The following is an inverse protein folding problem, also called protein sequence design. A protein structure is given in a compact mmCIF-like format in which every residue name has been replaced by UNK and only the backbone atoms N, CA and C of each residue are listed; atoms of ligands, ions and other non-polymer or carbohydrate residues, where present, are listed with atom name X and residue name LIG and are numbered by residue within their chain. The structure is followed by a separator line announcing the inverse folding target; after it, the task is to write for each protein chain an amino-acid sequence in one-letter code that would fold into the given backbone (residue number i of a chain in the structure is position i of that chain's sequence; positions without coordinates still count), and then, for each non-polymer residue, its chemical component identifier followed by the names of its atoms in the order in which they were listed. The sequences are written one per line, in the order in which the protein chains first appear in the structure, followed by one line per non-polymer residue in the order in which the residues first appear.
data_IF_407797134659
#
_entry.id   IF_407797134659
#
_cell.length_a   1.000
_cell.length_b   1.000
_cell.length_c   1.000
_cell.angle_alpha   90.00
_cell.angle_beta   90.00
_cell.angle_gamma   90.00
#
_symmetry.space_group_name_H-M   'P 1'
#
loop_
_entity.id
_entity.type
_entity.pdbx_description
1 polymer ?
#
# COMPACT_ATOMS: atom_id res chain seq x y z
N UNK A 1 5.10 20.22 -7.96
CA UNK A 1 6.13 19.18 -9.83
C UNK A 1 6.86 18.69 -9.22
N UNK A 2 7.64 18.54 -8.09
CA UNK A 2 8.58 17.64 -7.60
C UNK A 2 8.21 16.87 -6.90
N UNK A 3 7.35 16.95 -5.87
CA UNK A 3 6.73 16.49 -4.78
C UNK A 3 5.77 15.18 -5.48
N UNK A 4 5.20 15.47 -6.62
CA UNK A 4 4.66 14.37 -7.67
C UNK A 4 5.12 13.47 -8.00
N UNK A 5 6.37 13.60 -8.31
CA UNK A 5 7.39 12.82 -9.19
C UNK A 5 8.61 11.80 -8.16
N UNK A 6 8.16 12.62 -6.52
CA UNK A 6 8.97 11.96 -5.65
C UNK A 6 7.92 10.93 -4.97
N UNK A 7 7.08 11.48 -5.37
CA UNK A 7 5.47 9.92 -4.39
C UNK A 7 5.54 8.80 -5.71
N UNK A 8 5.85 9.90 -6.88
CA UNK A 8 5.64 7.99 -8.02
C UNK A 8 6.99 7.14 -7.69
N UNK A 9 7.70 7.72 -7.69
CA UNK A 9 9.13 7.18 -7.32
C UNK A 9 9.14 6.50 -6.26
N UNK A 10 8.83 6.61 -5.29
CA UNK A 10 8.28 6.19 -3.92
C UNK A 10 7.35 4.88 -4.28
N UNK A 11 6.24 4.95 -5.05
CA UNK A 11 5.36 4.31 -5.05
C UNK A 11 5.74 3.13 -6.18
N UNK A 12 6.24 3.37 -6.62
CA UNK A 12 7.44 2.32 -7.95
C UNK A 12 7.79 1.00 -7.11
N UNK A 13 8.89 1.37 -5.72
CA UNK A 13 9.16 0.40 -5.22
C UNK A 13 8.50 -0.75 -4.01
N UNK A 14 7.42 0.29 -3.68
CA UNK A 14 6.38 -0.50 -2.78
C UNK A 14 6.34 -2.03 -2.75
N UNK A 15 4.96 -1.84 -4.16
CA UNK A 15 4.84 -3.32 -4.58
C UNK A 15 6.27 -4.41 -4.56
N UNK A 16 7.58 -4.22 -5.66
CA UNK A 16 8.43 -5.23 -5.61
C UNK A 16 9.06 -5.60 -4.30
N UNK A 17 8.68 -4.69 -3.20
CA UNK A 17 9.44 -4.66 -1.92
C UNK A 17 8.88 -5.42 -1.15
N UNK A 18 7.27 -5.53 -1.21
CA UNK A 18 6.15 -6.17 -0.54
C UNK A 18 6.12 -7.14 -1.00
N UNK A 19 5.99 -7.46 -2.59
CA UNK A 19 6.23 -8.85 -3.40
C UNK A 19 7.62 -9.69 -2.79
N UNK A 20 9.33 -9.22 -2.47
CA UNK A 20 10.19 -9.88 -2.66
C UNK A 20 10.09 -10.30 -1.03
N UNK A 21 9.10 -9.27 0.10
CA UNK A 21 9.56 -9.65 1.79
C UNK A 21 8.26 -10.57 1.95
N UNK A 22 7.04 -10.77 0.82
CA UNK A 22 6.55 -11.65 1.74
C UNK A 22 6.52 -12.89 0.83
N UNK A 23 7.25 -13.38 -0.22
CA UNK A 23 7.53 -14.46 -0.79
C UNK A 23 8.65 -15.41 -0.11
N UNK A 24 9.82 -14.02 0.88
CA UNK A 24 11.26 -14.69 0.98
C UNK A 24 11.28 -15.88 2.00
N UNK A 25 11.61 -17.08 2.20
CA UNK A 25 11.89 -18.29 2.86
C UNK A 25 10.18 -18.65 2.71
N UNK A 26 9.54 -18.88 1.96
CA UNK A 26 8.40 -19.20 1.92
C UNK A 26 7.92 -20.89 0.67
N UNK A 27 9.76 -21.37 0.32
CA UNK A 27 10.45 -22.34 -0.60
C UNK A 27 8.57 -22.68 -1.52
N UNK A 28 8.54 -23.55 -1.42
CA UNK A 28 7.71 -24.47 -2.58
C UNK A 28 6.11 -23.34 -2.91
N UNK A 29 5.98 -23.18 -1.74
CA UNK A 29 4.33 -22.12 -1.45
C UNK A 29 4.93 -21.18 -1.78
N UNK A 30 6.00 -20.69 -2.37
CA UNK A 30 5.73 -18.98 -2.48
C UNK A 30 4.83 -18.83 -4.19
N UNK A 31 4.72 -19.81 -4.72
CA UNK A 31 3.62 -20.04 -5.99
C UNK A 31 2.55 -19.93 -5.72
N UNK A 32 1.44 -20.69 -4.57
CA UNK A 32 0.78 -20.27 -3.91
C UNK A 32 0.32 -18.69 -3.35
N UNK A 33 2.09 -18.10 -2.77
CA UNK A 33 1.68 -16.75 -1.83
C UNK A 33 1.62 -15.72 -2.99
N UNK A 34 2.59 -16.30 -4.43
CA UNK A 34 2.41 -15.35 -5.34
C UNK A 34 1.67 -14.87 -6.13
N UNK A 35 0.42 -16.06 -6.12
CA UNK A 35 -0.85 -16.05 -7.13
C UNK A 35 -2.00 -15.14 -5.69
N UNK A 36 -1.76 -15.41 -4.79
CA UNK A 36 -3.00 -14.01 -3.52
C UNK A 36 -1.90 -13.09 -3.35
N UNK A 37 -0.70 -12.64 -3.61
CA UNK A 37 -0.75 -11.11 -3.81
C UNK A 37 -1.01 -10.25 -5.28
N UNK A 38 -1.18 -11.50 -6.57
CA UNK A 38 -1.71 -11.01 -7.52
C UNK A 38 -2.94 -10.93 -7.53
N UNK A 39 -3.98 -12.03 -6.89
CA UNK A 39 -5.33 -11.45 -6.52
C UNK A 39 -5.75 -10.49 -5.72
N UNK A 40 -4.85 -9.52 -4.79
CA UNK A 40 -4.78 -8.61 -4.13
C UNK A 40 -5.37 -7.47 -4.65
N UNK A 41 -3.90 -7.69 -6.15
CA UNK A 41 -4.06 -6.54 -6.89
C UNK A 41 -5.31 -5.88 -7.08
N UNK A 42 -6.36 -7.22 -7.80
CA UNK A 42 -7.81 -6.59 -8.24
C UNK A 42 -8.42 -6.43 -6.96
N UNK A 43 -8.29 -6.18 -6.04
CA UNK A 43 -8.78 -5.61 -4.98
C UNK A 43 -8.91 -4.35 -4.69
N UNK A 44 -7.54 -3.57 -5.52
CA UNK A 44 -6.88 -2.16 -5.58
C UNK A 44 -8.24 -1.93 -6.74
N UNK A 45 -9.09 -2.60 -7.42
CA UNK A 45 -9.99 -1.37 -8.21
C UNK A 45 -11.45 -1.44 -7.76
N UNK A 46 -11.53 -1.69 -5.80
CA UNK A 46 -12.42 -1.13 -5.12
C UNK A 46 -12.00 0.55 -4.84
N UNK A 47 -10.90 0.71 -4.57
CA UNK A 47 -10.50 2.12 -4.13
C UNK A 47 -11.19 3.30 -5.14
N UNK A 48 -11.02 2.97 -6.23
CA UNK A 48 -10.66 4.47 -6.95
C UNK A 48 -12.73 4.15 -7.01
N UNK A 49 -14.03 3.42 -7.24
CA UNK A 49 -14.79 3.66 -6.64
C UNK A 49 -15.05 4.42 -5.42
N UNK A 50 -14.77 4.19 -4.66
CA UNK A 50 -15.21 4.34 -3.36
C UNK A 50 -14.07 6.15 -3.12
N UNK A 51 -13.22 5.84 -3.59
CA UNK A 51 -13.10 7.44 -3.86
C UNK A 51 -13.91 8.30 -4.66
N UNK A 52 -14.23 7.72 -5.74
CA UNK A 52 -15.40 8.65 -6.80
C UNK A 52 -16.36 9.17 -5.88
N UNK A 53 -17.18 7.86 -5.28
CA UNK A 53 -18.82 8.00 -4.43
C UNK A 53 -17.86 9.41 -3.75
N UNK A 54 -16.85 9.22 -2.63
CA UNK A 54 -16.41 10.57 -1.67
C UNK A 54 -16.09 11.82 -2.36
N UNK A 55 -16.34 11.68 -3.68
CA UNK A 55 -15.52 13.13 -4.47
C UNK A 55 -17.10 13.63 -5.23
N UNK A 56 -17.99 12.94 -5.15
CA UNK A 56 -19.28 12.75 -5.69
C UNK A 56 -20.55 14.06 -5.07
N UNK A 57 -19.80 13.73 -3.49
CA UNK A 57 -20.25 14.77 -2.45
C UNK A 57 -20.49 16.09 -2.46
N UNK A 58 -19.47 16.26 -3.71
CA UNK A 58 -19.52 17.79 -4.03
C UNK A 58 -18.66 18.75 -2.86
N UNK A 59 -19.52 19.04 -1.65
CA UNK A 59 -18.53 19.67 -0.78
C UNK A 59 -18.62 19.01 0.65
N UNK A 60 -17.56 19.03 1.42
CA UNK A 60 -17.84 18.70 2.37
C UNK A 60 -17.14 19.44 3.76
N UNK A 61 -17.61 19.66 5.05
CA UNK A 61 -17.16 20.84 5.88
C UNK A 61 -16.97 21.97 5.08
N UNK A 62 -17.48 22.33 3.90
CA UNK A 62 -17.07 23.74 3.52
C UNK A 62 -15.71 23.88 2.34
N UNK A 63 -15.05 22.66 2.35
CA UNK A 63 -13.82 22.43 1.60
C UNK A 63 -14.26 21.25 0.09
N UNK A 64 -13.29 21.30 -0.90
CA UNK A 64 -13.84 20.21 -2.23
C UNK A 64 -13.78 19.36 -1.59
N UNK A 65 -15.10 18.70 -2.22
CA UNK A 65 -14.24 16.90 -1.47
C UNK A 65 -13.49 16.29 -2.05
N UNK A 66 -13.15 16.88 -3.32
CA UNK A 66 -11.45 16.04 -4.14
C UNK A 66 -10.30 16.54 -2.85
N UNK A 67 -10.23 17.04 -2.40
CA UNK A 67 -8.85 16.88 -1.38
C UNK A 67 -9.19 16.22 -0.36
N UNK A 68 -10.54 16.18 0.06
CA UNK A 68 -10.63 15.10 0.96
C UNK A 68 -10.79 13.58 0.74
N UNK A 69 -10.86 13.54 -0.67
CA UNK A 69 -10.93 12.50 -1.61
C UNK A 69 -9.10 11.78 -0.81
N UNK A 70 -8.31 12.50 -0.67
CA UNK A 70 -6.98 11.88 -0.32
C UNK A 70 -6.73 11.53 1.18
N UNK A 71 -7.59 11.60 1.99
CA UNK A 71 -7.55 10.59 3.29
C UNK A 71 -7.70 9.08 2.74
N UNK A 72 -8.20 8.68 1.77
CA UNK A 72 -8.51 7.15 1.76
C UNK A 72 -7.09 6.98 1.09
N UNK A 73 -6.13 7.27 -0.01
CA UNK A 73 -4.88 7.17 -0.25
C UNK A 73 -4.11 7.24 1.12
N UNK A 74 -4.16 8.24 1.60
CA UNK A 74 -3.33 8.43 3.13
C UNK A 74 -3.78 7.31 4.00
N UNK A 75 -4.82 6.35 4.05
CA UNK A 75 -5.39 5.77 5.01
C UNK A 75 -4.51 3.89 4.47
N UNK A 76 -4.37 3.97 3.02
CA UNK A 76 -3.68 2.73 2.55
C UNK A 76 -2.52 2.77 3.11
N UNK A 77 -1.51 4.00 2.59
CA UNK A 77 -0.47 4.55 2.66
C UNK A 77 -0.04 4.15 4.02
N UNK A 78 -0.78 4.08 5.39
CA UNK A 78 -0.76 3.71 6.53
C UNK A 78 -0.37 2.43 6.67
N UNK A 79 -1.42 2.13 6.53
CA UNK A 79 -1.56 0.20 6.18
C UNK A 79 0.07 -0.20 5.54
N UNK A 80 0.34 -0.02 4.74
CA UNK A 80 1.56 0.11 3.96
C UNK A 80 2.75 0.28 5.06
N UNK A 81 2.68 1.46 5.57
CA UNK A 81 3.54 1.75 6.92
C UNK A 81 3.96 0.93 7.86
N UNK A 82 2.91 0.39 8.53
CA UNK A 82 2.60 -0.38 9.42
C UNK A 82 3.50 -1.94 9.22
N UNK A 83 2.52 -2.51 7.74
CA UNK A 83 3.41 -3.89 7.55
C UNK A 83 4.92 -3.45 6.80
N UNK A 84 5.56 -2.47 6.82
CA UNK A 84 7.08 -2.16 6.42
C UNK A 84 7.51 -1.84 7.68
N UNK A 85 6.96 -1.46 8.84
CA UNK A 85 7.54 -1.34 10.24
C UNK A 85 7.87 -2.40 11.24
N UNK A 86 6.77 -3.23 10.65
CA UNK A 86 6.48 -4.81 11.35
C UNK A 86 7.72 -5.76 10.97
N UNK A 87 7.92 -5.53 9.72
CA UNK A 87 8.69 -6.57 8.97
C UNK A 87 10.63 -6.00 8.94
N UNK A 88 10.25 -4.87 9.07
CA UNK A 88 12.08 -4.20 9.19
C UNK A 88 12.23 -4.65 11.04
N UNK A 89 11.18 -4.38 11.88
CA UNK A 89 11.25 -4.88 13.36
C UNK A 89 11.78 -6.13 13.52
N UNK A 90 10.94 -7.37 13.13
CA UNK A 90 11.23 -8.77 12.44
C UNK A 90 12.49 -8.67 12.14
N UNK A 91 13.56 -8.65 11.28
CA UNK A 91 14.12 -8.59 10.55
C UNK A 91 15.68 -7.95 11.65
N UNK A 92 15.48 -7.27 11.87
CA UNK A 92 16.19 -6.49 13.10
C UNK A 92 16.41 -7.65 14.02
N UNK A 93 14.83 -7.89 14.57
CA UNK A 93 15.10 -9.01 15.72
C UNK A 93 15.90 -10.39 15.36
N UNK A 94 15.62 -10.89 14.42
CA UNK A 94 16.42 -12.05 13.86
C UNK A 94 17.49 -12.13 13.37
N UNK A 95 18.34 -10.55 13.38
CA UNK A 95 19.99 -10.34 13.37
C UNK A 95 20.50 -10.12 14.72
N UNK A 96 20.02 -10.19 15.59
CA UNK A 96 20.63 -9.96 17.00
C UNK A 96 20.53 -11.13 17.63
N UNK A 97 19.72 -11.98 17.45
CA UNK A 97 19.63 -13.71 18.15
C UNK A 97 20.26 -14.92 17.36
N UNK A 98 21.44 -14.11 15.83
CA UNK A 98 21.93 -14.59 15.15
C UNK A 98 23.33 -14.02 14.78
#
# INVERSE_FOLDING_TARGET
LYCLVGISACMSLMFPTIYGIALKGLGDDAKFGAAGLIMAILGGSILPPVQAIIIDQGTLLGMPAVNLSFILPLICFVVVSVYGYRTFKEAQARKIIN
#
